data_IF_442678269486
#
_entry.id   IF_442678269486
#
_cell.length_a   1.000
_cell.length_b   1.000
_cell.length_c   1.000
_cell.angle_alpha   90.00
_cell.angle_beta   90.00
_cell.angle_gamma   90.00
#
_symmetry.space_group_name_H-M   'P 1'
#
loop_
_entity.id
_entity.type
_entity.pdbx_description
1 polymer ?
#
# COMPACT_ATOMS: atom_id res chain seq x y z
N UNK A 1 -7.43 -4.51 29.21
CA UNK A 1 -7.74 -5.67 28.47
C UNK A 1 -8.90 -6.40 28.06
N UNK A 2 -9.31 -6.38 29.75
CA UNK A 2 -10.97 -6.92 29.80
C UNK A 2 -12.09 -5.89 28.84
N UNK A 3 -11.74 -4.91 29.08
CA UNK A 3 -12.68 -3.63 28.35
C UNK A 3 -12.74 -4.37 27.04
N UNK A 4 -11.62 -4.76 26.16
CA UNK A 4 -11.73 -4.63 24.06
C UNK A 4 -12.47 -6.25 24.44
N UNK A 5 -12.62 -7.14 25.21
CA UNK A 5 -13.57 -8.28 25.60
C UNK A 5 -14.51 -8.61 25.46
N UNK A 6 -14.65 -7.36 26.84
CA UNK A 6 -16.32 -7.18 27.25
C UNK A 6 -16.74 -6.07 25.98
N UNK A 7 -16.16 -5.31 25.57
CA UNK A 7 -16.95 -4.50 24.21
C UNK A 7 -17.61 -5.73 23.12
N UNK A 8 -16.33 -6.54 22.91
CA UNK A 8 -16.60 -7.35 21.73
C UNK A 8 -17.62 -8.64 22.08
N UNK A 9 -17.88 -9.01 22.91
CA UNK A 9 -18.93 -9.83 23.41
C UNK A 9 -20.02 -9.19 23.70
N UNK A 10 -20.23 -7.92 24.37
CA UNK A 10 -21.41 -7.17 24.43
C UNK A 10 -22.09 -6.58 22.94
N UNK A 11 -21.34 -6.24 22.08
CA UNK A 11 -21.07 -5.91 20.99
C UNK A 11 -21.92 -7.27 20.11
N UNK A 12 -20.94 -8.22 20.01
CA UNK A 12 -22.16 -9.64 20.08
C UNK A 12 -22.88 -10.05 20.35
N UNK A 13 -23.24 -9.75 21.94
CA UNK A 13 -24.36 -10.07 22.49
C UNK A 13 -25.77 -9.43 22.20
N UNK A 14 -25.41 -8.32 22.06
CA UNK A 14 -26.43 -7.35 21.83
C UNK A 14 -26.77 -7.56 20.04
N UNK A 15 -26.11 -8.20 19.40
CA UNK A 15 -26.39 -8.68 18.05
C UNK A 15 -27.62 -9.51 18.35
N UNK A 16 -27.98 -10.44 19.54
CA UNK A 16 -28.56 -11.54 19.30
C UNK A 16 -29.92 -11.24 20.13
N UNK A 17 -30.12 -10.21 20.69
CA UNK A 17 -31.64 -9.67 21.64
C UNK A 17 -31.72 -8.53 20.64
N UNK A 18 -32.75 -8.31 20.35
CA UNK A 18 -33.74 -7.19 20.03
C UNK A 18 -34.35 -6.74 21.45
N UNK A 19 -34.64 -5.67 21.85
CA UNK A 19 -35.28 -4.83 22.59
C UNK A 19 -34.67 -4.30 23.71
N UNK A 20 -34.25 -2.80 24.01
CA UNK A 20 -34.40 -1.96 24.80
C UNK A 20 -33.67 -1.84 26.47
N UNK A 21 -32.85 -1.41 26.90
CA UNK A 21 -33.22 -0.27 27.98
C UNK A 21 -32.22 0.71 28.39
N UNK A 22 -32.64 1.67 28.90
CA UNK A 22 -31.87 2.48 29.25
C UNK A 22 -31.00 2.50 30.20
N UNK A 23 -30.13 3.61 30.85
CA UNK A 23 -29.43 3.39 31.90
C UNK A 23 -27.98 3.62 32.04
N UNK A 24 -27.26 4.55 32.58
CA UNK A 24 -26.22 5.02 33.56
C UNK A 24 -24.76 4.31 33.93
N UNK A 25 -23.98 5.11 33.15
CA UNK A 25 -23.03 5.89 34.05
C UNK A 25 -21.84 4.82 34.59
N UNK A 26 -20.97 4.14 33.64
CA UNK A 26 -19.41 3.85 34.38
C UNK A 26 -18.38 3.75 33.18
N UNK A 27 -18.20 5.31 32.15
CA UNK A 27 -17.63 5.59 31.15
C UNK A 27 -16.77 6.72 31.78
N UNK A 28 -16.54 6.70 33.00
CA UNK A 28 -15.34 7.88 33.44
C UNK A 28 -14.29 7.19 34.30
N UNK A 29 -13.23 7.20 34.06
CA UNK A 29 -11.95 6.62 34.62
C UNK A 29 -11.31 5.37 34.27
N UNK A 30 -10.30 5.38 33.38
CA UNK A 30 -9.23 4.53 34.08
C UNK A 30 -8.23 4.87 32.35
N UNK A 31 -8.02 6.50 32.86
CA UNK A 31 -6.54 6.76 32.24
C UNK A 31 -5.50 6.49 33.55
N UNK A 32 -4.40 6.17 33.11
CA UNK A 32 -3.17 5.75 34.03
C UNK A 32 -3.53 4.34 34.29
N UNK A 33 -2.56 3.63 33.26
CA UNK A 33 -1.31 2.83 33.88
C UNK A 33 -0.72 1.92 32.87
N UNK A 34 0.64 2.69 32.17
CA UNK A 34 1.35 1.49 31.59
C UNK A 34 2.60 2.48 31.33
N UNK A 35 2.92 3.53 31.73
CA UNK A 35 4.44 4.39 31.64
C UNK A 35 5.71 3.01 31.93
N UNK A 36 6.60 3.55 30.86
CA UNK A 36 7.80 3.27 30.51
C UNK A 36 8.63 1.85 29.98
N UNK A 37 8.93 2.41 29.12
CA UNK A 37 10.26 1.65 28.40
C UNK A 37 9.82 0.57 27.15
N UNK A 38 8.54 0.40 26.51
CA UNK A 38 8.56 -0.83 25.03
C UNK A 38 8.68 0.49 23.41
N UNK A 39 9.42 1.43 23.81
CA UNK A 39 9.59 2.34 22.43
C UNK A 39 10.39 1.87 21.51
N UNK A 40 11.64 0.92 22.23
CA UNK A 40 12.93 0.60 21.76
C UNK A 40 12.38 -0.01 20.61
N UNK A 41 11.59 -0.92 20.33
CA UNK A 41 10.99 -2.51 19.78
C UNK A 41 9.72 -2.36 19.11
N UNK A 42 8.99 -1.63 18.39
CA UNK A 42 7.99 -1.46 18.02
C UNK A 42 7.21 -2.50 17.18
N UNK A 43 8.09 -3.00 16.57
CA UNK A 43 7.98 -3.94 15.58
C UNK A 43 7.61 -5.25 15.94
N UNK A 44 8.47 -5.83 17.69
CA UNK A 44 8.17 -6.88 18.22
C UNK A 44 6.66 -7.09 18.90
N UNK A 45 5.94 -5.73 19.14
CA UNK A 45 4.76 -5.54 19.59
C UNK A 45 3.11 -6.42 18.98
N UNK A 46 3.70 -6.18 17.57
CA UNK A 46 2.91 -7.68 16.66
C UNK A 46 2.78 -8.92 17.10
N UNK A 47 3.64 -9.29 18.25
CA UNK A 47 3.44 -10.86 18.55
C UNK A 47 3.00 -10.44 19.97
N UNK A 48 2.84 -9.55 20.85
CA UNK A 48 2.35 -9.40 22.03
C UNK A 48 0.29 -9.92 21.96
N UNK A 49 0.04 -9.57 23.20
CA UNK A 49 -1.86 -10.09 23.22
C UNK A 49 -2.14 -9.42 22.76
N UNK A 50 -1.75 -8.39 22.44
CA UNK A 50 -2.83 -6.83 21.87
C UNK A 50 -2.78 -6.47 20.43
N UNK A 51 -1.92 -7.29 19.61
CA UNK A 51 -2.32 -7.01 18.69
C UNK A 51 -2.92 -8.49 18.00
N UNK A 52 -3.10 -9.30 18.73
CA UNK A 52 -3.77 -10.56 18.47
C UNK A 52 -5.46 -9.99 18.59
N UNK A 53 -5.32 -9.57 19.45
CA UNK A 53 -6.64 -8.75 19.57
C UNK A 53 -6.84 -7.72 18.90
N UNK A 54 -6.20 -7.00 18.14
CA UNK A 54 -6.87 -5.90 17.42
C UNK A 54 -6.54 -6.57 16.02
N UNK A 55 -6.33 -8.06 15.80
CA UNK A 55 -6.38 -8.64 14.08
C UNK A 55 -8.14 -9.41 14.67
N UNK A 56 -8.06 -9.88 15.71
CA UNK A 56 -9.75 -10.44 16.23
C UNK A 56 -10.67 -9.19 15.98
N UNK A 57 -10.54 -8.11 16.32
CA UNK A 57 -11.44 -6.61 16.59
C UNK A 57 -11.41 -6.52 14.67
N UNK A 58 -9.91 -6.55 13.93
CA UNK A 58 -10.01 -5.85 12.51
C UNK A 58 -11.07 -7.04 11.49
N UNK A 59 -11.31 -8.68 11.89
CA UNK A 59 -11.86 -9.55 11.62
C UNK A 59 -13.54 -9.29 12.25
N UNK A 60 -13.88 -9.01 13.18
CA UNK A 60 -15.37 -9.41 14.22
C UNK A 60 -15.64 -7.67 13.19
N UNK A 61 -15.11 -6.83 12.78
CA UNK A 61 -15.48 -5.61 12.09
C UNK A 61 -16.59 -6.24 10.71
N UNK A 62 -15.58 -6.43 9.80
CA UNK A 62 -16.15 -7.59 9.03
C UNK A 62 -17.85 -8.37 8.97
N UNK A 63 -17.74 -9.26 9.86
CA UNK A 63 -18.88 -9.70 10.32
C UNK A 63 -20.36 -8.73 10.67
N UNK A 64 -19.49 -7.91 11.70
CA UNK A 64 -20.81 -6.79 11.65
C UNK A 64 -20.90 -6.11 10.68
N UNK A 65 -20.27 -5.61 9.59
CA UNK A 65 -20.57 -5.29 8.64
C UNK A 65 -22.00 -5.58 7.61
N UNK A 66 -21.61 -7.02 7.75
CA UNK A 66 -22.41 -8.00 7.10
C UNK A 66 -23.73 -8.27 7.19
N UNK A 67 -23.71 -8.38 9.13
CA UNK A 67 -24.74 -8.09 10.23
C UNK A 67 -25.31 -6.33 10.02
N UNK A 68 -25.07 -5.40 9.19
CA UNK A 68 -25.64 -4.13 9.46
C UNK A 68 -25.43 -3.62 10.51
N UNK A 69 -24.60 -4.10 11.25
CA UNK A 69 -24.44 -3.39 12.87
C UNK A 69 -23.37 -2.14 12.22
N UNK A 70 -23.90 -1.11 11.85
CA UNK A 70 -22.95 -0.03 11.74
C UNK A 70 -21.90 0.91 12.31
N UNK A 71 -23.10 1.20 13.55
CA UNK A 71 -22.85 1.70 14.98
C UNK A 71 -21.48 1.19 15.64
N UNK A 72 -21.65 -0.63 15.43
CA UNK A 72 -20.65 -1.36 16.20
C UNK A 72 -19.22 -1.04 15.27
N UNK A 73 -19.23 -1.18 14.21
CA UNK A 73 -18.60 -1.35 13.18
C UNK A 73 -17.38 0.45 13.78
N UNK A 74 -18.11 1.16 13.35
CA UNK A 74 -17.31 2.83 13.76
C UNK A 74 -16.83 2.92 15.06
N UNK A 75 -17.28 2.12 16.59
CA UNK A 75 -16.85 1.94 17.60
C UNK A 75 -15.67 0.96 18.00
N UNK A 76 -15.71 0.36 16.97
CA UNK A 76 -14.33 -0.63 16.94
C UNK A 76 -13.17 -0.03 16.07
N UNK A 77 -13.68 0.72 14.80
CA UNK A 77 -12.73 1.77 14.43
C UNK A 77 -12.20 2.78 15.24
N UNK A 78 -12.84 3.25 16.00
CA UNK A 78 -12.27 4.06 16.92
C UNK A 78 -11.29 3.22 17.82
N UNK A 79 -11.73 2.58 18.86
CA UNK A 79 -10.51 1.23 19.34
C UNK A 79 -9.36 0.94 18.67
N UNK A 80 -9.83 0.51 17.49
CA UNK A 80 -9.09 -0.10 16.68
C UNK A 80 -7.48 1.16 16.11
N UNK A 81 -8.03 2.18 16.07
CA UNK A 81 -7.26 3.37 15.42
C UNK A 81 -6.75 4.26 17.10
N UNK A 82 -7.40 3.91 18.13
CA UNK A 82 -6.66 4.14 19.35
C UNK A 82 -5.63 3.54 19.89
N UNK A 83 -5.75 2.00 19.64
CA UNK A 83 -4.90 1.68 20.25
C UNK A 83 -3.76 0.68 19.41
N UNK A 84 -3.54 0.75 18.47
CA UNK A 84 -2.59 0.49 16.94
C UNK A 84 -2.18 1.54 16.29
N UNK A 85 -1.48 2.17 16.38
CA UNK A 85 -0.72 3.46 16.55
C UNK A 85 -0.11 3.72 15.22
N UNK A 86 0.82 1.92 15.02
CA UNK A 86 1.73 1.81 13.97
C UNK A 86 0.86 0.96 12.71
N UNK A 87 -0.23 0.50 13.18
CA UNK A 87 -0.86 -0.56 12.71
C UNK A 87 -0.37 0.12 10.62
N UNK A 88 -0.32 -0.49 9.44
CA UNK A 88 -0.50 -0.10 8.12
C UNK A 88 -1.43 -0.28 7.84
N UNK A 89 -3.09 -0.64 8.97
CA UNK A 89 -4.34 -1.05 8.10
C UNK A 89 -5.01 0.29 8.54
N UNK A 90 -4.29 1.31 9.46
CA UNK A 90 -4.84 2.77 9.82
C UNK A 90 -5.86 3.42 8.77
N UNK A 91 -5.10 3.58 7.48
CA UNK A 91 -5.79 3.99 5.87
C UNK A 91 -7.07 3.42 5.80
N UNK A 92 -6.68 1.93 5.99
CA UNK A 92 -8.36 1.39 5.78
C UNK A 92 -9.11 1.51 6.86
N UNK A 93 -8.70 1.54 7.92
CA UNK A 93 -9.94 1.90 8.71
C UNK A 93 -10.45 3.10 8.84
N UNK A 94 -9.65 4.44 8.27
CA UNK A 94 -10.07 5.42 8.03
C UNK A 94 -11.20 5.62 6.47
N UNK A 95 -10.72 5.33 5.71
CA UNK A 95 -11.64 5.07 4.64
C UNK A 95 -12.63 3.95 5.26
N UNK A 96 -12.88 2.69 5.27
CA UNK A 96 -14.22 2.41 5.71
C UNK A 96 -15.32 2.86 6.59
N UNK A 97 -14.30 3.35 7.59
CA UNK A 97 -15.55 4.03 8.30
C UNK A 97 -16.19 5.34 8.25
N UNK A 98 -15.68 5.97 7.08
CA UNK A 98 -15.96 7.14 6.53
C UNK A 98 -17.07 6.94 5.46
N UNK A 99 -16.43 5.51 4.70
CA UNK A 99 -17.90 4.99 3.94
C UNK A 99 -18.88 4.58 4.93
N UNK A 100 -19.01 4.20 6.41
CA UNK A 100 -20.15 3.62 6.77
C UNK A 100 -20.81 4.97 7.05
N UNK A 101 -19.76 6.07 7.56
CA UNK A 101 -20.41 7.41 7.98
C UNK A 101 -21.45 7.93 6.95
N UNK A 102 -20.34 8.10 5.59
CA UNK A 102 -21.26 8.65 4.66
C UNK A 102 -22.49 7.82 3.81
N UNK A 103 -21.87 6.88 3.92
CA UNK A 103 -23.22 6.10 2.95
C UNK A 103 -24.48 5.32 3.81
N UNK A 104 -24.50 4.25 5.41
CA UNK A 104 -24.88 3.83 5.76
C UNK A 104 -25.93 4.72 6.73
N UNK A 105 -24.83 5.70 7.61
CA UNK A 105 -25.35 6.35 8.67
C UNK A 105 -25.69 7.79 8.46
N UNK A 106 -25.75 8.35 7.32
CA UNK A 106 -25.62 9.63 6.64
C UNK A 106 -25.20 10.49 8.14
N UNK A 107 -24.15 10.11 8.46
CA UNK A 107 -23.73 11.36 9.85
C UNK A 107 -22.24 11.73 8.90
N UNK A 108 -23.02 13.05 8.08
CA UNK A 108 -22.03 13.99 7.22
C UNK A 108 -20.75 14.68 8.20
N UNK A 109 -21.21 15.15 8.88
CA UNK A 109 -20.76 16.04 10.21
C UNK A 109 -19.33 15.24 10.81
N UNK A 110 -19.90 14.08 11.07
CA UNK A 110 -18.72 13.37 11.77
C UNK A 110 -17.73 12.22 10.64
N UNK A 111 -18.71 12.36 9.43
CA UNK A 111 -17.07 12.22 8.44
C UNK A 111 -16.70 12.07 8.55
N UNK A 112 -16.95 13.96 8.01
CA UNK A 112 -16.14 15.22 7.57
C UNK A 112 -14.77 15.05 8.45
N UNK A 113 -15.49 15.30 9.79
CA UNK A 113 -13.85 15.37 10.96
C UNK A 113 -13.27 13.88 10.54
N UNK A 114 -13.61 12.67 10.34
CA UNK A 114 -12.81 11.29 10.08
C UNK A 114 -12.44 11.47 9.27
N UNK A 115 -12.48 11.97 8.06
CA UNK A 115 -12.01 12.25 6.75
C UNK A 115 -10.58 13.58 7.30
N UNK A 116 -11.18 14.38 7.74
CA UNK A 116 -9.89 15.41 8.45
C UNK A 116 -8.55 14.79 9.41
N UNK A 117 -9.06 13.93 10.09
CA UNK A 117 -8.32 13.30 11.09
C UNK A 117 -7.53 12.08 10.36
N UNK A 118 -7.99 11.25 9.11
CA UNK A 118 -7.44 10.34 8.71
C UNK A 118 -6.18 11.18 7.48
N UNK A 119 -6.48 12.25 6.80
CA UNK A 119 -5.86 12.77 6.23
C UNK A 119 -4.65 13.64 7.72
N UNK A 120 -4.75 14.33 8.19
CA UNK A 120 -3.84 14.65 8.91
C UNK A 120 -2.86 13.27 9.68
N UNK A 121 -3.14 11.97 9.54
CA UNK A 121 -2.73 10.58 10.44
C UNK A 121 -1.06 10.69 9.27
N UNK A 122 0.25 10.54 10.04
CA UNK A 122 1.24 10.09 8.80
C UNK A 122 1.10 8.58 8.65
N UNK A 123 0.81 7.48 9.16
CA UNK A 123 0.78 6.21 8.92
C UNK A 123 -0.74 6.11 7.82
N UNK A 124 -1.45 6.61 7.57
CA UNK A 124 -2.32 6.46 6.15
C UNK A 124 -1.52 6.51 4.92
N UNK A 125 -1.56 5.57 4.15
CA UNK A 125 -0.70 5.45 3.14
C UNK A 125 -0.91 6.61 1.84
N UNK A 126 -0.41 6.48 0.69
CA UNK A 126 -1.47 7.49 -0.40
C UNK A 126 -2.28 7.34 -1.10
N UNK A 127 -2.61 5.66 -1.42
CA UNK A 127 -3.79 5.41 -2.11
C UNK A 127 -4.92 5.52 -0.72
N UNK A 128 -5.35 5.08 0.20
CA UNK A 128 -6.04 5.69 1.14
C UNK A 128 -6.10 7.32 1.27
N UNK A 129 -5.15 8.17 1.75
CA UNK A 129 -5.23 9.55 1.39
C UNK A 129 -6.25 9.96 0.34
N UNK A 130 -5.39 9.45 -0.50
CA UNK A 130 -6.34 9.63 -1.93
C UNK A 130 -8.01 9.76 -1.74
N UNK A 131 -8.44 8.26 -1.53
CA UNK A 131 -9.35 7.72 -1.29
C UNK A 131 -10.26 9.23 -0.20
N UNK A 132 -9.95 8.93 0.75
CA UNK A 132 -10.37 9.97 2.06
C UNK A 132 -10.31 11.57 1.54
N UNK A 133 -9.63 12.13 0.85
CA UNK A 133 -9.44 13.38 0.39
C UNK A 133 -10.76 13.76 -1.34
N UNK A 134 -11.31 12.84 -2.02
CA UNK A 134 -12.14 12.66 -2.47
C UNK A 134 -13.93 12.58 -1.78
N UNK A 135 -13.32 11.97 -0.97
CA UNK A 135 -14.80 12.09 -0.02
C UNK A 135 -15.03 13.40 0.81
N UNK A 136 -13.17 13.56 1.39
CA UNK A 136 -13.54 15.02 1.92
C UNK A 136 -14.05 16.02 0.92
N UNK A 137 -13.52 16.37 -0.02
CA UNK A 137 -13.61 17.40 -1.11
C UNK A 137 -15.70 17.33 -1.84
N UNK A 138 -15.66 15.88 -1.36
CA UNK A 138 -17.57 16.21 -1.93
C UNK A 138 -18.15 16.54 -0.90
N UNK A 139 -17.72 16.15 -0.01
CA UNK A 139 -18.89 16.60 1.50
C UNK A 139 -18.33 18.20 1.60
N UNK A 140 -17.14 18.51 1.55
CA UNK A 140 -16.66 20.13 1.94
C UNK A 140 -17.85 20.80 0.75
N UNK A 141 -17.89 20.89 -0.29
CA UNK A 141 -18.83 20.82 -1.65
C UNK A 141 -20.51 21.17 -1.07
N UNK A 142 -20.82 20.15 -0.84
CA UNK A 142 -22.00 20.27 -0.11
C UNK A 142 -22.58 21.11 0.92
N UNK A 143 -21.59 20.66 2.13
CA UNK A 143 -21.63 21.71 3.24
C UNK A 143 -21.81 23.26 3.13
N UNK A 144 -20.34 23.32 2.48
CA UNK A 144 -20.39 24.78 1.73
C UNK A 144 -21.54 25.42 0.88
N UNK A 145 -22.10 24.50 0.06
CA UNK A 145 -23.44 25.09 -0.44
C UNK A 145 -24.87 25.10 0.11
N UNK A 146 -24.63 23.85 1.07
CA UNK A 146 -26.00 24.62 2.59
C UNK A 146 -25.70 26.02 3.36
N UNK A 147 -24.60 25.66 3.50
CA UNK A 147 -24.41 27.07 4.25
C UNK A 147 -24.61 28.57 3.57
N UNK A 148 -23.92 28.30 2.01
CA UNK A 148 -24.41 29.98 1.19
C UNK A 148 -26.23 29.56 1.03
N UNK A 149 -26.88 28.52 1.61
CA UNK A 149 -27.91 29.10 1.45
C UNK A 149 -28.92 29.50 2.83
N UNK A 150 -28.06 28.75 3.72
CA UNK A 150 -28.63 29.66 5.39
C UNK A 150 -28.11 31.10 5.60
N UNK A 151 -27.75 31.65 4.99
CA UNK A 151 -26.80 33.06 5.01
C UNK A 151 -26.49 33.15 6.64
N UNK A 152 -26.29 32.11 7.19
CA UNK A 152 -25.16 32.15 8.49
C UNK A 152 -24.23 32.10 8.25
N UNK A 153 -22.90 32.87 8.32
CA UNK A 153 -21.84 33.02 8.58
C UNK A 153 -21.32 32.55 9.84
N UNK A 154 -20.75 30.90 10.07
CA UNK A 154 -20.00 30.77 10.76
C UNK A 154 -18.30 29.90 10.23
N UNK A 155 -17.56 30.22 11.30
CA UNK A 155 -16.38 29.63 10.81
C UNK A 155 -16.30 28.47 10.27
N UNK A 156 -16.44 27.66 9.06
CA UNK A 156 -15.74 26.66 8.86
C UNK A 156 -14.33 27.03 9.14
N UNK A 157 -13.72 26.22 10.25
CA UNK A 157 -12.17 26.15 9.72
C UNK A 157 -11.72 26.04 8.02
N UNK A 158 -10.74 26.71 8.11
CA UNK A 158 -10.89 26.79 6.20
C UNK A 158 -10.91 25.24 5.71
N UNK A 159 -11.01 25.48 4.39
CA UNK A 159 -10.76 23.89 3.85
C UNK A 159 -9.07 24.09 4.10
N UNK A 160 -8.69 22.75 4.34
CA UNK A 160 -6.83 22.66 4.70
C UNK A 160 -6.28 23.21 3.21
N UNK A 161 -6.02 24.42 3.61
CA UNK A 161 -5.27 25.16 2.51
C UNK A 161 -3.88 25.28 3.08
N UNK A 162 -3.89 24.53 4.72
CA UNK A 162 -2.30 25.15 4.99
C UNK A 162 -2.10 23.69 5.07
N UNK A 163 -2.19 22.30 4.90
CA UNK A 163 -1.41 21.30 4.58
C UNK A 163 -1.04 21.54 3.85
N UNK A 164 0.19 22.51 3.50
CA UNK A 164 1.10 23.02 2.11
C UNK A 164 2.41 22.13 2.63
N UNK A 165 2.10 21.42 2.83
CA UNK A 165 3.40 19.84 3.04
C UNK A 165 1.87 19.04 2.94
N UNK A 166 1.94 18.30 1.48
CA UNK A 166 2.28 17.28 0.84
C UNK A 166 1.92 17.45 -0.40
N UNK A 167 3.09 18.42 -1.10
CA UNK A 167 2.72 18.84 -2.88
C UNK A 167 2.33 16.95 -3.61
N UNK A 168 2.53 16.02 -2.86
CA UNK A 168 2.47 14.99 -3.52
C UNK A 168 1.13 14.00 -3.70
N UNK A 169 -0.16 14.66 -3.62
CA UNK A 169 -1.40 14.35 -3.40
C UNK A 169 -1.80 14.78 -4.70
N UNK A 170 -1.78 16.04 -5.08
CA UNK A 170 -2.13 17.11 -6.02
C UNK A 170 -1.08 16.44 -6.96
N UNK A 171 0.06 16.39 -7.10
CA UNK A 171 1.16 15.92 -7.71
C UNK A 171 0.69 14.80 -8.45
N UNK A 172 0.52 13.41 -7.78
CA UNK A 172 -0.14 12.58 -7.80
C UNK A 172 -1.26 12.18 -8.50
N UNK A 173 -2.19 13.19 -8.06
CA UNK A 173 -3.79 13.17 -8.80
C UNK A 173 -3.25 13.78 -10.45
N UNK A 174 -2.28 14.72 -10.34
CA UNK A 174 -2.35 15.10 -12.02
C UNK A 174 -1.29 14.22 -12.89
N UNK A 175 -0.65 13.30 -11.93
CA UNK A 175 0.23 12.17 -12.60
C UNK A 175 -0.39 11.08 -13.22
N UNK A 176 -1.55 10.86 -12.29
CA UNK A 176 -2.66 9.68 -12.63
C UNK A 176 -3.25 10.18 -13.73
N UNK A 177 -3.48 11.50 -13.78
CA UNK A 177 -5.04 11.60 -15.17
C UNK A 177 -4.06 12.26 -16.53
N UNK A 178 -2.60 11.66 -16.36
CA UNK A 178 -1.87 11.87 -17.81
C UNK A 178 -1.08 10.59 -18.31
N UNK A 179 -2.08 9.44 -18.03
CA UNK A 179 -1.25 7.99 -18.08
C UNK A 179 -1.83 7.92 -19.59
N UNK A 180 -0.33 7.61 -20.38
CA UNK A 180 -1.04 6.92 -21.93
C UNK A 180 -1.84 5.83 -21.62
N UNK A 181 -3.11 5.62 -22.02
CA UNK A 181 -4.30 4.56 -22.15
C UNK A 181 -3.72 3.93 -23.49
N UNK A 182 -3.59 2.68 -24.00
CA UNK A 182 -3.70 2.06 -24.98
C UNK A 182 -5.33 0.96 -24.65
N UNK A 183 -6.10 1.00 -25.42
CA UNK A 183 -7.21 -0.05 -25.28
C UNK A 183 -6.85 -1.02 -26.83
N UNK A 184 -6.95 -1.96 -26.43
CA UNK A 184 -6.79 -3.14 -26.84
C UNK A 184 -8.20 -3.70 -27.09
N UNK A 185 -8.45 -3.72 -27.86
CA UNK A 185 -9.99 -4.79 -28.21
C UNK A 185 -9.38 -6.48 -28.33
N UNK A 186 -10.13 -6.97 -27.49
CA UNK A 186 -9.92 -8.99 -27.47
C UNK A 186 -11.59 -9.71 -27.73
N UNK A 187 -11.60 -10.41 -28.34
CA UNK A 187 -12.58 -11.62 -28.31
C UNK A 187 -12.95 -12.08 -26.97
N UNK A 188 -13.57 -11.83 -25.81
CA UNK A 188 -13.88 -12.72 -24.97
C UNK A 188 -14.96 -13.41 -24.81
N UNK A 189 -14.51 -14.86 -24.16
CA UNK A 189 -14.87 -16.14 -23.97
C UNK A 189 -15.85 -16.31 -22.78
N UNK A 190 -15.86 -15.39 -21.42
CA UNK A 190 -16.12 -15.66 -20.22
C UNK A 190 -17.04 -14.57 -19.73
N UNK A 191 -17.98 -14.38 -19.56
CA UNK A 191 -18.75 -13.00 -19.35
C UNK A 191 -19.78 -13.20 -18.00
N UNK A 192 -19.35 -13.98 -16.53
CA UNK A 192 -19.72 -13.94 -15.56
C UNK A 192 -18.65 -13.39 -14.51
N UNK A 193 -19.50 -12.82 -13.44
CA UNK A 193 -18.93 -11.76 -12.54
C UNK A 193 -18.30 -12.63 -11.70
N UNK A 194 -17.55 -12.10 -11.27
CA UNK A 194 -16.57 -13.07 -10.18
C UNK A 194 -16.05 -14.21 -10.75
N UNK A 195 -15.80 -13.89 -12.05
CA UNK A 195 -14.79 -14.92 -12.83
C UNK A 195 -13.11 -14.05 -13.28
N UNK A 196 -12.59 -15.10 -13.51
CA UNK A 196 -11.01 -14.39 -14.51
C UNK A 196 -11.82 -14.51 -16.18
N UNK A 197 -11.65 -13.24 -16.57
CA UNK A 197 -11.75 -12.85 -17.98
C UNK A 197 -10.78 -13.48 -19.03
N UNK A 198 -11.22 -13.94 -19.82
CA UNK A 198 -10.72 -15.20 -20.56
C UNK A 198 -10.88 -14.79 -22.28
N UNK A 199 -10.05 -14.76 -23.45
CA UNK A 199 -10.71 -14.17 -24.23
C UNK A 199 -9.70 -15.30 -25.24
N UNK A 200 -9.68 -15.17 -26.99
CA UNK A 200 -9.48 -15.54 -28.00
C UNK A 200 -7.98 -14.93 -28.08
N UNK A 201 -7.11 -15.49 -28.32
CA UNK A 201 -5.63 -15.31 -28.57
C UNK A 201 -5.58 -15.45 -30.50
N UNK A 202 -4.86 -14.64 -30.40
CA UNK A 202 -4.71 -15.33 -32.48
C UNK A 202 -4.70 -16.57 -33.52
N UNK A 203 -4.12 -17.60 -32.24
CA UNK A 203 -4.17 -19.07 -32.49
C UNK A 203 -5.11 -19.63 -32.14
N UNK A 204 -6.22 -19.12 -31.87
CA UNK A 204 -7.62 -19.12 -30.84
C UNK A 204 -7.75 -20.26 -29.76
N UNK A 205 -6.26 -19.54 -29.32
CA UNK A 205 -5.67 -20.14 -27.95
C UNK A 205 -6.94 -19.15 -26.93
N UNK A 206 -6.87 -20.08 -25.69
CA UNK A 206 -7.41 -19.16 -24.67
C UNK A 206 -6.41 -18.88 -24.00
N UNK A 207 -6.56 -17.10 -23.70
CA UNK A 207 -5.41 -16.32 -22.61
C UNK A 207 -6.53 -15.73 -22.30
N UNK A 208 -5.64 -15.11 -20.99
CA UNK A 208 -5.81 -14.03 -20.11
C UNK A 208 -5.89 -12.63 -20.97
N UNK A 209 -6.26 -11.99 -19.95
CA UNK A 209 -6.33 -10.30 -20.03
C UNK A 209 -4.83 -10.03 -20.47
N UNK A 210 -3.86 -10.33 -19.39
CA UNK A 210 -2.41 -9.83 -19.59
C UNK A 210 -1.59 -11.02 -20.69
N UNK A 211 -2.08 -11.66 -21.16
CA UNK A 211 -1.44 -12.66 -22.27
C UNK A 211 -1.84 -12.15 -23.55
N UNK A 212 -2.85 -11.34 -24.14
CA UNK A 212 -3.84 -10.89 -25.00
C UNK A 212 -2.53 -9.39 -25.28
N UNK A 213 -2.78 -9.10 -23.58
CA UNK A 213 -1.83 -7.59 -23.89
C UNK A 213 -0.82 -7.96 -24.10
N UNK A 214 0.40 -9.26 -23.64
CA UNK A 214 1.30 -9.34 -24.35
C UNK A 214 1.53 -9.88 -25.50
N UNK A 215 0.71 -10.32 -26.34
CA UNK A 215 0.31 -10.96 -27.64
C UNK A 215 0.28 -9.65 -28.38
N UNK A 216 -0.40 -8.72 -28.13
CA UNK A 216 -1.12 -7.68 -28.98
C UNK A 216 0.59 -6.60 -29.09
N UNK A 217 1.29 -6.36 -27.88
CA UNK A 217 2.62 -5.48 -28.34
C UNK A 217 3.73 -6.38 -28.32
N UNK A 218 3.64 -7.83 -28.95
CA UNK A 218 4.61 -8.67 -29.23
C UNK A 218 4.50 -8.42 -30.92
N UNK A 219 3.46 -7.68 -31.82
CA UNK A 219 2.84 -7.45 -32.88
C UNK A 219 3.39 -6.03 -33.27
N UNK A 220 2.81 -4.94 -32.39
CA UNK A 220 3.32 -3.51 -32.34
C UNK A 220 5.03 -3.33 -32.41
N UNK A 221 4.95 -2.47 -33.57
CA UNK A 221 6.54 -1.65 -33.99
C UNK A 221 7.17 -2.99 -34.47
N UNK A 222 6.98 -4.16 -34.98
CA UNK A 222 7.50 -5.15 -35.66
C UNK A 222 8.42 -6.25 -34.19
N UNK A 223 7.49 -5.89 -33.08
CA UNK A 223 8.06 -6.81 -32.10
C UNK A 223 9.44 -5.59 -31.06
N UNK A 224 9.24 -4.31 -31.56
CA UNK A 224 9.93 -3.31 -31.05
C UNK A 224 9.62 -3.03 -29.48
N UNK A 225 8.49 -3.04 -29.27
CA UNK A 225 7.89 -2.87 -27.74
C UNK A 225 8.75 -3.36 -26.67
N UNK A 226 9.35 -2.31 -26.00
CA UNK A 226 10.10 -3.14 -24.55
C UNK A 226 8.87 -2.58 -23.58
N UNK A 227 8.48 -3.57 -22.95
CA UNK A 227 8.09 -3.32 -21.75
C UNK A 227 7.96 -4.31 -20.90
N UNK A 228 7.22 -4.51 -19.62
CA UNK A 228 6.88 -5.25 -18.20
C UNK A 228 5.49 -4.58 -17.91
N UNK A 229 4.89 -5.80 -18.33
CA UNK A 229 3.36 -5.67 -17.44
C UNK A 229 3.02 -5.73 -16.26
N UNK A 230 3.18 -4.75 -15.19
CA UNK A 230 2.54 -4.57 -14.18
C UNK A 230 0.71 -4.21 -13.74
N UNK A 231 0.47 -4.99 -12.69
CA UNK A 231 -0.50 -4.31 -12.29
C UNK A 231 -0.45 -4.04 -10.69
N UNK A 232 -0.66 -2.56 -10.58
CA UNK A 232 -0.30 -2.07 -9.69
C UNK A 232 -1.81 -1.90 -9.33
N UNK A 233 -2.02 -2.13 -7.64
CA UNK A 233 -3.22 -1.23 -7.20
C UNK A 233 -3.04 -0.15 -6.49
N UNK A 234 -1.60 0.62 -6.22
CA UNK A 234 -1.51 2.01 -6.23
C UNK A 234 -0.23 2.27 -6.64
N UNK A 235 0.11 2.83 -7.79
CA UNK A 235 1.37 3.22 -8.29
C UNK A 235 1.59 4.97 -8.27
N UNK A 236 2.34 5.46 -7.59
CA UNK A 236 2.47 7.46 -8.11
C UNK A 236 3.38 6.95 -9.41
N UNK A 237 2.93 7.09 -10.19
CA UNK A 237 4.45 7.35 -11.35
C UNK A 237 4.49 9.05 -11.28
N UNK A 238 5.73 8.75 -11.62
CA UNK A 238 6.64 10.01 -11.68
C UNK A 238 6.84 10.34 -13.32
N UNK A 239 5.91 11.48 -13.37
CA UNK A 239 5.75 12.18 -14.51
C UNK A 239 6.59 13.31 -14.60
N UNK A 240 7.65 13.52 -15.71
CA UNK A 240 8.10 14.37 -16.15
C UNK A 240 7.75 15.35 -17.17
N UNK A 241 8.14 16.41 -17.51
CA UNK A 241 7.14 17.18 -18.12
C UNK A 241 7.11 17.55 -19.72
N UNK A 242 8.16 16.60 -20.39
CA UNK A 242 8.78 16.17 -21.66
C UNK A 242 8.05 15.09 -23.02
N UNK A 243 7.13 14.55 -22.07
CA UNK A 243 6.54 13.45 -23.24
C UNK A 243 7.45 11.95 -23.42
N UNK A 244 8.34 11.45 -22.64
CA UNK A 244 9.31 10.64 -22.93
C UNK A 244 9.19 9.68 -22.20
N UNK A 245 8.58 8.52 -22.48
CA UNK A 245 8.05 7.02 -21.98
C UNK A 245 9.18 6.93 -21.53
N UNK A 246 9.20 5.41 -20.37
CA UNK A 246 10.10 5.51 -19.73
C UNK A 246 10.24 3.08 -20.21
N UNK A 247 10.92 3.87 -21.41
CA UNK A 247 11.04 1.80 -22.35
C UNK A 247 11.50 1.13 -21.11
N UNK A 248 10.52 0.26 -20.81
CA UNK A 248 10.51 -0.94 -19.94
C UNK A 248 11.42 -2.39 -19.91
N UNK A 249 11.73 -3.27 -19.59
CA UNK A 249 12.31 -4.31 -20.28
C UNK A 249 11.58 -5.22 -20.83
N UNK A 250 12.42 -5.78 -21.88
CA UNK A 250 11.74 -6.50 -22.98
C UNK A 250 11.29 -8.02 -22.04
N UNK A 251 10.73 -8.33 -21.36
CA UNK A 251 10.78 -9.89 -20.62
C UNK A 251 8.86 -10.45 -21.08
N UNK A 252 8.77 -11.10 -22.50
CA UNK A 252 7.00 -11.84 -22.45
C UNK A 252 6.97 -12.51 -20.67
N UNK A 253 6.57 -12.02 -19.61
CA UNK A 253 6.58 -13.06 -18.86
C UNK A 253 5.99 -11.46 -17.69
N UNK A 254 4.58 -11.89 -16.98
CA UNK A 254 3.91 -11.01 -16.28
C UNK A 254 4.70 -10.73 -14.95
N UNK A 255 4.73 -10.03 -14.06
CA UNK A 255 5.55 -9.74 -13.06
C UNK A 255 4.81 -9.56 -11.64
N UNK A 256 3.68 -8.69 -11.85
CA UNK A 256 3.03 -8.23 -10.47
C UNK A 256 3.92 -7.64 -9.36
N UNK A 257 4.97 -7.35 -9.80
CA UNK A 257 5.92 -6.51 -9.12
C UNK A 257 6.87 -7.48 -8.06
N UNK A 258 7.09 -9.07 -8.69
CA UNK A 258 7.98 -10.13 -8.28
C UNK A 258 9.53 -9.78 -9.01
N UNK A 259 9.25 -9.23 -10.28
CA UNK A 259 10.79 -8.90 -10.61
C UNK A 259 11.50 -7.68 -9.82
N UNK A 260 10.86 -6.51 -9.26
CA UNK A 260 10.98 -5.72 -8.75
C UNK A 260 11.89 -5.82 -7.24
N UNK A 261 10.59 -7.32 -6.49
CA UNK A 261 10.98 -8.57 -5.38
C UNK A 261 12.80 -8.28 -5.15
N UNK A 262 12.55 -9.29 -6.17
CA UNK A 262 14.10 -10.30 -6.74
C UNK A 262 15.06 -9.16 -7.14
N UNK A 263 15.09 -7.86 -7.33
CA UNK A 263 15.98 -6.51 -7.88
C UNK A 263 16.24 -6.08 -6.27
N UNK A 264 15.07 -5.60 -5.61
CA UNK A 264 15.18 -5.39 -4.03
C UNK A 264 15.98 -6.51 -3.42
N UNK A 265 15.74 -7.86 -3.34
CA UNK A 265 16.21 -8.76 -2.56
C UNK A 265 17.89 -9.07 -3.00
N UNK A 266 17.72 -8.86 -4.01
CA UNK A 266 19.70 -9.27 -4.58
C UNK A 266 20.63 -7.92 -4.17
N UNK A 267 20.34 -6.86 -4.64
CA UNK A 267 20.80 -5.52 -4.45
C UNK A 267 20.95 -5.04 -2.95
N UNK A 268 19.94 -5.84 -2.01
CA UNK A 268 19.57 -4.99 -0.44
C UNK A 268 20.32 -6.19 0.40
N UNK A 269 20.91 -7.16 -0.16
CA UNK A 269 21.07 -8.14 0.36
C UNK A 269 21.73 -8.17 1.69
N UNK A 270 22.78 -7.31 1.52
CA UNK A 270 23.62 -7.33 3.00
C UNK A 270 22.93 -6.58 3.45
N UNK A 271 21.94 -5.60 3.44
CA UNK A 271 21.36 -4.56 4.29
C UNK A 271 20.25 -5.18 4.81
N UNK A 272 19.60 -6.31 4.21
CA UNK A 272 18.29 -6.94 4.71
C UNK A 272 18.95 -8.00 5.95
N UNK A 273 20.15 -8.72 5.61
CA UNK A 273 20.50 -9.54 6.25
C UNK A 273 21.40 -9.34 7.22
N UNK A 274 21.39 -8.25 7.60
CA UNK A 274 22.31 -7.74 8.70
C UNK A 274 21.81 -8.09 10.10
N UNK A 275 22.50 -8.69 10.84
CA UNK A 275 22.47 -9.13 11.92
C UNK A 275 23.19 -8.49 13.00
N UNK A 276 23.89 -7.23 12.68
CA UNK A 276 24.26 -6.16 13.81
C UNK A 276 23.13 -5.49 14.21
N UNK A 277 21.14 -5.50 13.64
CA UNK A 277 20.39 -4.63 13.81
C UNK A 277 19.74 -5.80 14.89
N UNK A 278 19.56 -4.85 16.54
CA UNK A 278 18.92 -5.78 17.15
C UNK A 278 17.79 -6.54 17.30
N UNK A 279 17.59 -7.70 17.46
CA UNK A 279 16.19 -8.50 17.82
C UNK A 279 15.78 -8.64 16.72
N UNK A 280 16.01 -8.12 15.11
CA UNK A 280 15.33 -8.73 14.06
C UNK A 280 15.85 -9.97 13.86
N UNK A 281 16.76 -10.72 14.22
CA UNK A 281 16.97 -12.19 14.03
C UNK A 281 16.90 -13.02 15.11
N UNK A 282 15.78 -13.78 15.74
CA UNK A 282 15.92 -14.51 17.12
C UNK A 282 16.18 -15.56 16.54
N UNK A 283 15.84 -16.65 15.89
CA UNK A 283 16.66 -17.76 15.47
C UNK A 283 17.01 -17.62 14.29
N UNK A 284 17.83 -19.35 13.98
CA UNK A 284 18.76 -19.65 12.94
C UNK A 284 17.28 -19.56 11.61
N UNK A 285 15.76 -19.78 11.61
CA UNK A 285 15.24 -20.20 10.59
C UNK A 285 14.23 -19.16 9.71
N UNK A 286 15.09 -17.97 10.26
CA UNK A 286 14.05 -16.91 9.72
C UNK A 286 14.99 -16.87 8.32
N UNK A 287 13.89 -16.67 7.76
CA UNK A 287 14.20 -16.03 5.99
C UNK A 287 13.83 -14.28 5.49
N UNK A 288 13.54 -13.76 7.14
CA UNK A 288 13.52 -12.32 6.93
C UNK A 288 13.66 -11.86 8.44
N UNK A 289 14.23 -10.39 8.27
CA UNK A 289 14.29 -9.83 9.80
C UNK A 289 12.81 -9.37 10.04
N UNK A 290 12.55 -9.38 11.46
CA UNK A 290 11.32 -9.08 12.04
C UNK A 290 10.35 -8.26 11.55
N UNK A 291 11.47 -6.83 11.35
CA UNK A 291 11.10 -5.86 10.98
C UNK A 291 10.87 -5.74 9.81
N UNK A 292 11.10 -6.05 8.49
CA UNK A 292 10.66 -6.05 7.22
C UNK A 292 9.49 -5.19 6.69
N UNK A 293 8.67 -5.82 7.14
CA UNK A 293 7.12 -4.84 6.72
C UNK A 293 6.91 -4.26 7.59
N UNK A 294 7.52 -3.22 8.57
CA UNK A 294 7.75 -2.49 9.55
C UNK A 294 8.33 -1.11 9.25
N UNK A 295 7.76 0.42 9.36
CA UNK A 295 8.13 1.20 9.38
C UNK A 295 9.56 1.06 9.98
N UNK A 296 10.01 0.73 10.76
CA UNK A 296 11.00 0.19 11.60
C UNK A 296 12.55 -0.21 10.95
N UNK A 297 12.25 -1.15 9.46
CA UNK A 297 13.47 -2.06 9.05
C UNK A 297 14.25 -0.98 8.37
N UNK A 298 13.36 0.24 7.73
CA UNK A 298 14.02 1.74 7.19
C UNK A 298 14.72 2.61 8.66
N UNK A 299 13.99 2.32 9.24
CA UNK A 299 14.51 3.50 10.54
C UNK A 299 15.57 2.87 11.10
N UNK A 300 15.60 1.54 11.39
CA UNK A 300 16.86 1.19 12.17
C UNK A 300 18.04 0.95 10.90
N UNK A 301 18.10 1.22 9.69
CA UNK A 301 19.16 1.25 8.19
C UNK A 301 19.07 2.03 7.44
N UNK A 302 18.54 3.62 8.21
CA UNK A 302 19.05 4.55 7.05
C UNK A 302 19.77 4.51 6.67
N UNK A 303 21.16 4.80 7.15
CA UNK A 303 22.55 5.01 6.73
C UNK A 303 22.67 3.88 6.34
N UNK A 304 23.18 2.52 6.60
CA UNK A 304 23.28 1.42 5.62
C UNK A 304 22.53 1.25 4.24
N UNK A 305 21.22 2.14 4.90
CA UNK A 305 20.49 1.83 2.88
C UNK A 305 20.98 3.28 2.38
N UNK A 306 21.01 4.21 2.50
CA UNK A 306 21.57 5.28 1.82
C UNK A 306 22.81 5.40 1.08
N UNK A 307 23.91 4.31 2.37
CA UNK A 307 25.35 3.91 1.60
C UNK A 307 25.12 3.24 0.41
N UNK A 308 24.18 2.03 0.59
CA UNK A 308 24.01 0.80 -0.79
C UNK A 308 23.32 1.48 -2.04
N UNK A 309 22.79 2.22 -1.78
CA UNK A 309 21.78 2.84 -2.99
C UNK A 309 22.68 3.98 -3.53
N UNK A 310 23.70 4.56 -2.64
CA UNK A 310 24.51 5.39 -3.23
C UNK A 310 25.84 4.38 -4.10
N UNK A 311 26.28 3.03 -3.65
CA UNK A 311 26.96 2.55 -4.09
C UNK A 311 26.38 1.99 -5.25
N UNK A 312 25.06 1.57 -5.51
CA UNK A 312 24.05 1.09 -6.64
C UNK A 312 24.45 1.71 -7.74
N UNK A 313 24.00 3.25 -7.21
CA UNK A 313 23.70 4.12 -8.65
C UNK A 313 25.57 4.64 -9.14
N UNK A 314 26.90 4.41 -8.20
CA UNK A 314 27.91 4.22 -8.65
C UNK A 314 28.15 2.78 -9.75
N UNK A 315 27.57 2.22 -9.52
CA UNK A 315 28.21 0.63 -10.48
C UNK A 315 27.84 0.90 -11.96
N UNK A 316 29.12 0.52 -12.21
CA UNK A 316 29.11 0.24 -13.77
C UNK A 316 28.26 -1.57 -14.00
N UNK A 317 28.30 -1.40 -15.05
CA UNK A 317 27.67 -2.67 -16.14
C UNK A 317 28.18 -3.67 -15.76
N UNK A 318 29.60 -3.79 -15.83
CA UNK A 318 30.46 -5.22 -14.84
C UNK A 318 30.44 -5.05 -13.89
N UNK A 319 29.97 -4.19 -12.73
CA UNK A 319 30.34 -4.39 -11.54
C UNK A 319 28.72 -4.85 -10.98
N UNK A 320 27.68 -4.32 -11.55
CA UNK A 320 26.75 -4.92 -11.22
C UNK A 320 26.29 -6.53 -11.53
N UNK A 321 27.16 -7.01 -13.07
CA UNK A 321 26.66 -8.18 -13.46
C UNK A 321 27.32 -8.87 -12.15
N UNK A 322 28.73 -8.66 -11.76
CA UNK A 322 30.01 -9.49 -11.63
C UNK A 322 29.46 -9.77 -9.87
N UNK A 323 28.83 -8.69 -9.35
CA UNK A 323 27.94 -8.34 -7.89
C UNK A 323 26.56 -9.14 -8.08
N UNK A 324 25.47 -8.99 -8.93
CA UNK A 324 25.10 -9.99 -9.02
C UNK A 324 24.78 -11.49 -8.97
N UNK A 325 26.16 -12.03 -9.48
CA UNK A 325 26.90 -13.31 -10.00
C UNK A 325 26.99 -13.90 -8.28
N UNK A 326 27.95 -12.80 -8.04
CA UNK A 326 28.81 -13.12 -6.28
C UNK A 326 27.60 -13.48 -5.34
N UNK A 327 26.49 -12.75 -4.96
CA UNK A 327 25.11 -12.84 -4.40
C UNK A 327 24.11 -14.11 -4.77
N UNK A 328 23.82 -13.73 -6.16
CA UNK A 328 23.40 -15.30 -6.49
C UNK A 328 24.13 -16.59 -6.29
N UNK A 329 25.21 -16.73 -6.76
CA UNK A 329 25.63 -17.50 -6.32
C UNK A 329 26.73 -18.22 -4.98
N UNK A 330 26.94 -17.37 -3.99
CA UNK A 330 26.86 -17.34 -2.77
C UNK A 330 25.48 -17.84 -1.77
N UNK A 331 24.87 -17.12 -2.17
CA UNK A 331 23.01 -17.65 -1.69
C UNK A 331 22.59 -18.95 -2.50
N UNK A 332 22.86 -19.27 -3.21
CA UNK A 332 21.57 -19.90 -4.35
C UNK A 332 20.92 -20.89 -3.24
N UNK A 333 19.65 -21.05 -3.19
CA UNK A 333 18.59 -22.05 -2.61
C UNK A 333 18.27 -21.61 -0.94
N UNK A 334 19.03 -20.01 -0.37
CA UNK A 334 19.04 -20.21 0.71
C UNK A 334 17.47 -19.57 0.82
N UNK A 335 16.65 -19.63 1.81
CA UNK A 335 15.62 -19.16 2.16
C UNK A 335 15.28 -17.93 2.73
N UNK A 336 14.72 -16.77 1.15
CA UNK A 336 15.16 -15.63 1.14
C UNK A 336 13.63 -14.73 0.99
N UNK A 337 12.80 -14.31 1.98
CA UNK A 337 11.54 -13.81 1.41
C UNK A 337 11.54 -12.61 0.19
N UNK A 338 12.21 -12.34 -0.55
CA UNK A 338 12.44 -11.21 -1.38
C UNK A 338 12.77 -11.78 -2.80
N UNK A 339 13.63 -12.91 -2.62
CA UNK A 339 14.25 -13.79 -3.63
C UNK A 339 13.61 -15.03 -3.84
N UNK A 340 13.36 -15.55 -5.31
CA UNK A 340 12.74 -17.09 -5.61
C UNK A 340 14.03 -17.41 -6.23
N UNK A 341 14.83 -18.69 -6.01
CA UNK A 341 15.77 -18.68 -6.60
C UNK A 341 15.44 -19.81 -8.27
N UNK A 342 14.80 -20.61 -7.89
CA UNK A 342 13.82 -21.64 -8.71
C UNK A 342 12.60 -21.01 -9.34
N UNK A 343 12.26 -20.01 -9.87
CA UNK A 343 11.52 -19.28 -9.95
C UNK A 343 11.11 -18.73 -11.46
N UNK A 344 10.15 -17.76 -11.99
CA UNK A 344 10.26 -17.60 -13.18
C UNK A 344 11.81 -16.81 -13.67
N UNK A 345 12.02 -15.91 -12.85
CA UNK A 345 12.89 -14.87 -13.17
C UNK A 345 14.49 -15.59 -13.08
N UNK A 346 15.78 -15.56 -14.23
CA UNK A 346 16.41 -15.93 -14.13
C UNK A 346 17.68 -14.92 -13.74
N UNK A 347 19.07 -15.24 -13.08
CA UNK A 347 19.88 -13.99 -13.31
C UNK A 347 20.41 -13.51 -13.93
N UNK A 348 19.83 -13.89 -15.31
CA UNK A 348 20.30 -12.81 -16.83
C UNK A 348 19.20 -12.09 -16.92
N UNK A 349 17.70 -12.27 -16.67
CA UNK A 349 16.47 -11.60 -16.81
C UNK A 349 16.91 -10.62 -15.71
N UNK A 350 17.28 -10.83 -13.95
CA UNK A 350 17.47 -9.12 -13.21
C UNK A 350 18.66 -8.58 -13.65
N UNK A 351 19.97 -8.95 -14.55
CA UNK A 351 20.96 -8.30 -15.07
C UNK A 351 20.04 -7.48 -16.45
N UNK A 352 19.71 -8.01 -16.84
CA UNK A 352 19.41 -7.15 -18.16
C UNK A 352 18.32 -6.27 -17.95
N UNK A 353 17.31 -6.68 -16.87
CA UNK A 353 16.24 -5.59 -15.98
C UNK A 353 17.00 -4.09 -15.28
N UNK A 354 18.16 -4.24 -14.96
CA UNK A 354 19.03 -3.21 -14.34
C UNK A 354 19.63 -2.84 -15.41
N UNK A 355 20.18 -3.15 -16.17
CA UNK A 355 21.27 -2.70 -17.54
C UNK A 355 20.10 -1.41 -18.42
N UNK A 356 18.95 -1.85 -18.70
CA UNK A 356 18.19 -0.91 -19.29
C UNK A 356 17.37 -0.17 -18.56
N UNK A 357 17.54 -0.17 -17.22
CA UNK A 357 16.94 0.98 -16.31
C UNK A 357 18.19 2.22 -16.56
N UNK A 358 19.53 1.82 -16.25
CA UNK A 358 20.78 2.46 -16.53
C UNK A 358 20.72 3.36 -17.39
N UNK A 359 20.55 2.57 -18.89
CA UNK A 359 21.27 3.39 -19.79
C UNK A 359 19.96 4.57 -19.99
N UNK A 360 18.71 4.06 -19.81
CA UNK A 360 17.63 5.48 -19.84
C UNK A 360 17.81 6.28 -19.28
N UNK A 361 18.44 6.04 -17.97
CA UNK A 361 18.85 7.29 -17.03
C UNK A 361 20.11 8.05 -17.76
N UNK A 362 20.98 7.53 -18.31
CA UNK A 362 22.35 8.06 -18.59
C UNK A 362 22.15 8.96 -19.95
N UNK A 363 21.23 8.24 -21.18
CA UNK A 363 20.66 8.79 -22.09
C UNK A 363 19.67 10.35 -21.95
N UNK A 364 19.18 10.31 -20.67
CA UNK A 364 17.82 11.36 -20.31
C UNK A 364 18.63 12.37 -19.77
N UNK A 365 20.14 11.87 -18.77
CA UNK A 365 20.97 13.13 -18.31
C UNK A 365 21.64 13.91 -19.36
N UNK A 366 22.17 13.58 -20.47
CA UNK A 366 22.92 13.65 -22.16
C UNK A 366 21.65 14.67 -22.85
N UNK A 367 20.00 14.16 -22.66
CA UNK A 367 19.32 14.91 -23.34
C UNK A 367 18.74 16.27 -22.65
N UNK A 368 19.02 16.43 -20.98
CA UNK A 368 18.93 17.62 -20.21
C UNK A 368 20.55 18.39 -20.47
N UNK A 369 20.88 18.25 -21.02
CA UNK A 369 22.71 19.00 -21.19
C UNK A 369 22.81 19.42 -22.81
N UNK A 370 21.61 19.02 -23.52
CA UNK A 370 21.66 19.42 -25.24
C UNK A 370 20.11 20.61 -25.10
#
# INVERSE_FOLDING_TARGET
MIDMTLTLIELLIESDQGNNINNDSCCKNIILNNNENNDALGFISIFREKHVWCKLLNLGVKLLEDMKQFDACREIYKLLLQNCPCSYKRGKWYVRCALILDYHLQLYDECFRWCQEGLGDKFVNVGERMELMKRYNKLYKKIDQSQKKKKTKINLSEPLRGLSTISTSDDVMMMATNIRTIVVEGNAITKRTGQKSHFYGINNEVLTVEEIILEHFSQVENGQWCGIHWYVNNAISFINNNNNYFYLIYLKKKSEGSLYRMIFGLFMWNVIYNDNIPFVFQQPFQSSPLDLNTPFFYMNRVQLIRERVEKIAKMESSDIASYLHEIWSGHFNESAICVTWNGRWILSDIINAKMTILKNHDDKMNSMQT
#
